data_IF_516247225206
#
_entry.id   IF_516247225206
#
_cell.length_a   1.000
_cell.length_b   1.000
_cell.length_c   1.000
_cell.angle_alpha   90.00
_cell.angle_beta   90.00
_cell.angle_gamma   90.00
#
_symmetry.space_group_name_H-M   'P 1'
#
loop_
_entity.id
_entity.type
_entity.pdbx_description
1 polymer ?
#
# COMPACT_ATOMS: atom_id res chain seq x y z
N UNK A 1 12.46 -5.28 -5.22
CA UNK A 1 11.21 -4.41 -5.27
C UNK A 1 12.74 -3.34 -4.15
N UNK A 2 13.35 -2.91 -4.82
CA UNK A 2 14.60 -1.74 -4.29
C UNK A 2 13.96 -0.55 -4.52
N UNK A 3 12.89 -0.23 -5.55
CA UNK A 3 12.65 1.08 -6.09
C UNK A 3 11.81 1.20 -4.81
N UNK A 4 10.89 1.05 -4.80
CA UNK A 4 9.86 1.05 -2.89
C UNK A 4 10.40 1.35 -1.83
N UNK A 5 11.70 1.09 -1.63
CA UNK A 5 12.85 1.41 -0.56
C UNK A 5 13.20 3.05 -0.42
N UNK A 6 13.06 3.48 -2.14
CA UNK A 6 13.65 5.24 -2.81
C UNK A 6 12.93 6.10 -2.44
N UNK A 7 11.40 5.41 -2.16
CA UNK A 7 10.44 6.91 -2.32
C UNK A 7 9.97 7.09 -1.19
N UNK A 8 9.80 8.27 -0.95
CA UNK A 8 9.35 9.03 -0.05
C UNK A 8 8.03 8.79 0.63
N UNK A 9 7.47 8.60 1.66
CA UNK A 9 6.17 8.24 1.96
C UNK A 9 4.77 8.74 1.52
N UNK A 10 4.91 9.93 0.99
CA UNK A 10 4.32 10.74 0.38
C UNK A 10 4.01 9.65 -1.05
N UNK A 11 5.30 9.43 -1.81
CA UNK A 11 5.10 8.92 -3.02
C UNK A 11 4.40 6.76 -2.40
N UNK A 12 4.70 6.13 -1.61
CA UNK A 12 3.99 5.12 -0.94
C UNK A 12 2.68 5.28 -0.27
N UNK A 13 2.03 6.46 -0.02
CA UNK A 13 0.96 7.22 0.16
C UNK A 13 0.08 6.99 -1.05
N UNK A 14 0.46 7.35 -2.50
CA UNK A 14 -0.21 7.75 -3.60
C UNK A 14 -0.33 6.27 -4.29
N UNK A 15 0.46 5.21 -3.98
CA UNK A 15 0.87 4.08 -4.55
C UNK A 15 -0.41 3.11 -3.50
N UNK A 16 -0.01 3.25 -2.13
CA UNK A 16 -1.19 2.87 -1.59
C UNK A 16 -2.65 3.08 -1.58
N UNK A 17 -2.68 4.38 -2.04
CA UNK A 17 -4.14 4.62 -2.50
C UNK A 17 -4.77 4.11 -3.46
N UNK A 18 -4.08 4.12 -4.80
CA UNK A 18 -4.19 3.50 -5.70
C UNK A 18 -4.50 2.05 -5.78
N UNK A 19 -3.98 0.96 -4.34
CA UNK A 19 -4.42 0.05 -4.15
C UNK A 19 -5.64 -0.61 -3.69
N UNK A 20 -5.69 0.71 -2.35
CA UNK A 20 -6.85 0.45 -1.67
C UNK A 20 -8.22 1.44 -1.85
N UNK A 21 -8.16 2.32 -2.92
CA UNK A 21 -9.33 3.06 -3.08
C UNK A 21 -9.40 2.73 -5.02
N UNK A 22 -10.31 3.00 -5.38
CA UNK A 22 -10.73 2.62 -7.12
C UNK A 22 -10.61 4.01 -7.43
N UNK A 23 -10.94 4.27 -8.45
CA UNK A 23 -10.92 5.65 -9.02
C UNK A 23 -12.23 6.32 -8.65
N UNK A 24 -12.98 5.67 -8.05
CA UNK A 24 -14.57 6.55 -7.65
C UNK A 24 -14.20 6.88 -6.07
N UNK A 25 -13.01 6.37 -5.78
CA UNK A 25 -12.52 6.82 -4.12
C UNK A 25 -13.75 5.78 -2.78
N UNK A 26 -14.18 4.72 -3.54
CA UNK A 26 -14.83 3.72 -3.16
C UNK A 26 -13.70 2.50 -2.70
N UNK A 27 -13.58 2.37 -1.60
CA UNK A 27 -12.70 1.70 -0.76
C UNK A 27 -12.66 0.57 -1.50
N UNK A 28 -11.35 0.24 -2.18
CA UNK A 28 -12.34 -1.28 -2.76
C UNK A 28 -11.54 -2.06 -1.63
N UNK A 29 -12.07 -2.98 -1.40
CA UNK A 29 -11.75 -3.57 0.05
C UNK A 29 -10.78 -4.45 -0.23
N UNK A 30 -9.55 -4.34 -0.13
CA UNK A 30 -8.24 -5.33 0.27
C UNK A 30 -8.29 -5.39 1.67
N UNK A 31 -9.01 -5.94 2.35
CA UNK A 31 -9.42 -6.48 3.60
C UNK A 31 -8.03 -6.42 3.84
N UNK A 32 -6.85 -7.26 3.07
CA UNK A 32 -5.50 -7.71 3.79
C UNK A 32 -4.56 -6.34 3.96
N UNK A 33 -4.40 -5.36 3.41
CA UNK A 33 -3.35 -4.19 3.88
C UNK A 33 -3.98 -3.21 4.25
N UNK A 34 -5.21 -3.39 4.82
CA UNK A 34 -5.61 -2.01 5.85
C UNK A 34 -6.19 -2.68 7.16
N UNK A 35 -6.81 -4.47 7.04
CA UNK A 35 -6.23 -5.11 8.61
C UNK A 35 -5.08 -5.66 8.87
N UNK A 36 -4.12 -5.41 7.98
CA UNK A 36 -2.67 -6.01 8.35
C UNK A 36 -2.86 -4.96 9.73
N UNK A 37 -1.57 -5.71 10.45
CA UNK A 37 -1.30 -5.76 11.80
C UNK A 37 -0.04 -4.21 11.49
N UNK A 38 0.47 -4.14 10.57
CA UNK A 38 1.78 -3.30 10.14
C UNK A 38 0.97 -1.97 9.57
N UNK A 39 -0.20 -2.38 8.89
CA UNK A 39 -0.88 -0.95 9.18
C UNK A 39 -1.58 -0.13 10.22
N UNK A 40 -2.15 -1.10 11.55
CA UNK A 40 -2.79 -1.43 12.54
C UNK A 40 -1.48 -0.29 13.69
N UNK A 41 -0.59 -0.84 13.28
CA UNK A 41 1.16 -0.16 14.04
C UNK A 41 2.15 0.22 13.87
N UNK A 42 1.64 0.86 12.61
CA UNK A 42 2.53 1.40 11.96
C UNK A 42 1.68 3.04 11.61
N UNK A 43 0.42 2.55 10.95
CA UNK A 43 -0.63 3.45 10.51
C UNK A 43 -0.07 4.33 9.38
N UNK A 44 -0.17 5.28 8.93
CA UNK A 44 0.09 6.31 7.58
C UNK A 44 1.76 6.20 7.36
N UNK A 45 2.34 5.98 7.91
CA UNK A 45 3.55 5.59 8.43
C UNK A 45 4.43 4.71 7.10
N UNK A 46 3.98 4.37 6.29
CA UNK A 46 4.22 3.89 4.99
C UNK A 46 6.08 2.98 4.31
N UNK A 47 6.68 4.24 5.20
CA UNK A 47 8.49 3.80 4.61
C UNK A 47 8.83 2.73 6.17
N UNK A 48 7.51 2.35 7.22
CA UNK A 48 8.00 1.10 7.66
C UNK A 48 7.60 -0.42 7.11
N UNK A 49 6.25 -0.16 6.57
CA UNK A 49 5.84 -1.36 5.90
C UNK A 49 5.95 -1.37 3.94
N UNK A 50 7.29 -0.68 3.44
CA UNK A 50 7.25 -0.77 1.74
C UNK A 50 6.74 -2.14 1.86
N UNK A 51 7.65 -3.17 2.01
CA UNK A 51 7.29 -4.26 1.39
C UNK A 51 5.97 -5.49 1.31
N UNK A 52 5.07 -5.07 2.32
CA UNK A 52 3.73 -5.30 2.35
C UNK A 52 2.95 -4.62 1.50
N UNK A 53 3.38 -2.82 0.70
CA UNK A 53 2.61 -2.40 -0.29
C UNK A 53 3.20 -2.93 -1.55
N UNK A 54 4.53 -3.62 -1.63
CA UNK A 54 5.09 -4.13 -2.67
C UNK A 54 4.56 -5.37 -3.64
N UNK A 55 4.14 -6.36 -2.01
CA UNK A 55 3.41 -7.34 -2.06
C UNK A 55 2.21 -7.46 -2.81
N UNK A 56 1.15 -6.60 -1.93
CA UNK A 56 0.20 -6.40 -2.79
C UNK A 56 0.22 -5.38 -4.08
N UNK A 57 1.15 -4.66 -4.31
CA UNK A 57 1.27 -3.68 -5.76
C UNK A 57 1.76 -5.12 -6.89
N UNK A 58 2.22 -6.39 -6.58
CA UNK A 58 2.76 -7.35 -7.10
C UNK A 58 1.21 -8.10 -7.59
N UNK A 59 0.25 -8.67 -6.41
CA UNK A 59 -0.27 -9.45 -6.71
C UNK A 59 -1.45 -8.62 -7.52
N UNK A 60 -1.91 -7.33 -7.08
CA UNK A 60 -2.52 -6.49 -8.27
C UNK A 60 -2.19 -6.37 -9.47
N UNK A 61 -1.27 -5.95 -9.88
CA UNK A 61 -0.59 -5.67 -11.57
C UNK A 61 -0.08 -6.43 -12.33
N UNK A 62 0.10 -8.17 -11.50
CA UNK A 62 0.10 -8.65 -12.62
C UNK A 62 -1.07 -10.12 -13.53
N UNK A 63 -2.10 -8.89 -13.38
CA UNK A 63 -3.50 -9.80 -13.96
C UNK A 63 -3.49 -8.94 -14.90
#
# INVERSE_FOLDING_TARGET
MEFLKRLSSNDLKDLFDVIVYDEDGTLRMNEDLTSSIEYQRYGHDYAKYPERIAEELQCYGGR
#
